data_IF_164818748503
#
_entry.id   IF_164818748503
#
_cell.length_a   1.000
_cell.length_b   1.000
_cell.length_c   1.000
_cell.angle_alpha   90.00
_cell.angle_beta   90.00
_cell.angle_gamma   90.00
#
_symmetry.space_group_name_H-M   'P 1'
#
loop_
_entity.id
_entity.type
_entity.pdbx_description
1 polymer ?
#
# COMPACT_ATOMS: atom_id res chain seq x y z
N UNK A 1 52.94 -20.55 23.47
CA UNK A 1 52.07 -20.51 22.23
C UNK A 1 51.09 -20.33 22.35
N UNK A 2 50.69 -22.18 23.08
CA UNK A 2 49.10 -22.39 23.16
C UNK A 2 48.21 -21.68 23.94
N UNK A 3 48.63 -21.18 24.80
CA UNK A 3 47.95 -20.19 25.43
C UNK A 3 47.06 -19.05 24.92
N UNK A 4 48.28 -18.05 23.97
CA UNK A 4 47.85 -17.52 23.31
C UNK A 4 46.71 -17.93 21.82
N UNK A 5 47.01 -18.71 21.08
CA UNK A 5 45.96 -19.87 20.34
C UNK A 5 44.86 -19.63 20.90
N UNK A 6 44.48 -20.33 22.13
CA UNK A 6 43.34 -20.27 22.78
C UNK A 6 42.53 -18.67 22.72
N UNK A 7 43.12 -18.46 23.87
CA UNK A 7 42.64 -16.45 23.60
C UNK A 7 42.25 -15.78 22.28
N UNK A 8 43.35 -15.99 21.59
CA UNK A 8 42.66 -15.77 19.97
C UNK A 8 41.49 -16.31 19.48
N UNK A 9 41.48 -17.37 19.40
CA UNK A 9 39.96 -18.42 19.43
C UNK A 9 38.80 -17.69 19.66
N UNK A 10 39.08 -17.85 21.40
CA UNK A 10 38.07 -17.30 22.32
C UNK A 10 36.93 -16.04 21.86
N UNK A 11 38.18 -15.06 21.55
CA UNK A 11 38.07 -13.76 20.96
C UNK A 11 37.33 -14.16 19.64
N UNK A 12 37.79 -14.12 18.49
CA UNK A 12 36.95 -14.20 17.65
C UNK A 12 35.56 -15.25 17.20
N UNK A 13 35.42 -16.16 18.47
CA UNK A 13 34.11 -17.06 18.49
C UNK A 13 32.91 -15.44 19.45
N UNK A 14 33.88 -14.94 20.22
CA UNK A 14 33.25 -13.64 20.85
C UNK A 14 32.24 -12.63 19.82
N UNK A 15 33.25 -12.50 19.04
CA UNK A 15 32.60 -11.24 17.64
C UNK A 15 32.25 -11.91 16.73
N UNK A 16 32.49 -13.24 16.62
CA UNK A 16 30.99 -14.22 15.53
C UNK A 16 30.09 -13.66 16.41
N UNK A 17 29.68 -14.44 17.01
CA UNK A 17 28.73 -14.42 18.48
C UNK A 17 27.69 -13.01 18.80
N UNK A 18 28.71 -11.79 18.70
CA UNK A 18 28.34 -10.92 18.85
C UNK A 18 27.53 -10.18 16.79
N UNK A 19 28.51 -10.53 16.14
CA UNK A 19 27.53 -10.22 14.66
C UNK A 19 26.38 -10.56 14.51
N UNK A 20 26.31 -12.19 14.78
CA UNK A 20 24.97 -12.82 14.82
C UNK A 20 23.86 -12.40 15.44
N UNK A 21 24.59 -11.79 16.81
CA UNK A 21 23.19 -11.31 17.88
C UNK A 21 22.72 -9.85 17.24
N UNK A 22 23.97 -9.05 16.66
CA UNK A 22 23.04 -7.92 15.99
C UNK A 22 22.74 -8.19 14.52
N UNK A 23 23.13 -8.52 13.93
CA UNK A 23 21.95 -9.41 12.65
C UNK A 23 21.13 -10.01 12.74
N UNK A 24 20.91 -10.47 14.14
CA UNK A 24 19.58 -11.00 14.86
C UNK A 24 18.45 -9.92 15.11
N UNK A 25 19.06 -8.96 15.91
CA UNK A 25 18.87 -7.69 16.40
C UNK A 25 17.45 -7.09 15.18
N UNK A 26 19.13 -6.21 14.39
CA UNK A 26 19.09 -5.71 13.41
C UNK A 26 17.83 -6.42 12.27
N UNK A 27 17.72 -7.90 11.87
CA UNK A 27 16.51 -8.17 11.06
C UNK A 27 15.43 -8.84 11.99
N UNK A 28 15.42 -8.64 13.33
CA UNK A 28 13.76 -8.52 14.22
C UNK A 28 13.10 -7.54 14.04
N UNK A 29 12.10 -8.06 12.54
CA UNK A 29 11.12 -7.97 11.70
C UNK A 29 9.81 -7.77 13.14
N UNK A 30 9.00 -7.47 12.45
CA UNK A 30 7.57 -7.81 13.53
C UNK A 30 7.09 -9.12 13.20
N UNK A 31 6.84 -9.70 14.24
CA UNK A 31 6.54 -11.50 13.58
C UNK A 31 5.14 -11.36 13.42
N UNK A 32 4.33 -10.40 13.27
CA UNK A 32 3.19 -10.48 12.94
C UNK A 32 3.11 -9.65 11.76
N UNK A 33 4.00 -9.24 11.03
CA UNK A 33 4.17 -8.73 9.50
C UNK A 33 4.15 -10.64 9.01
N UNK A 34 3.19 -10.52 7.87
CA UNK A 34 3.13 -12.25 7.23
C UNK A 34 3.26 -11.73 6.17
N UNK A 35 2.60 -10.68 5.66
CA UNK A 35 2.65 -10.19 3.89
C UNK A 35 3.11 -8.72 3.95
N UNK A 36 3.30 -8.27 2.51
CA UNK A 36 4.13 -6.76 2.18
C UNK A 36 2.65 -5.79 2.77
N UNK A 37 1.76 -6.16 2.72
CA UNK A 37 0.43 -4.93 3.66
C UNK A 37 0.56 -5.37 5.02
N UNK A 38 0.62 -6.06 5.80
CA UNK A 38 0.94 -6.05 7.16
C UNK A 38 2.17 -5.33 7.27
N UNK A 39 3.41 -5.10 6.32
CA UNK A 39 4.78 -4.30 6.17
C UNK A 39 4.07 -3.06 6.28
N UNK A 40 3.55 -3.04 5.06
CA UNK A 40 3.32 -1.19 5.27
C UNK A 40 2.24 -1.23 6.43
N UNK A 41 1.47 -1.65 6.62
CA UNK A 41 0.49 -1.27 7.86
C UNK A 41 1.22 -1.01 9.33
N UNK A 42 1.98 -2.35 9.80
CA UNK A 42 2.73 -1.51 11.11
C UNK A 42 3.56 -1.09 10.54
N UNK A 43 4.53 -0.91 9.39
CA UNK A 43 5.41 0.76 9.03
C UNK A 43 5.58 1.74 9.15
N UNK A 44 3.62 2.00 8.74
CA UNK A 44 3.26 2.95 8.95
C UNK A 44 3.05 3.92 9.99
N UNK A 45 2.22 2.45 10.69
CA UNK A 45 1.93 2.87 12.45
C UNK A 45 3.24 3.45 13.18
N UNK A 46 4.23 3.63 12.92
CA UNK A 46 5.39 3.96 13.84
C UNK A 46 4.69 5.48 13.78
N UNK A 47 4.44 6.30 13.09
CA UNK A 47 3.80 7.65 13.30
C UNK A 47 3.49 7.83 14.54
N UNK A 48 2.58 7.15 14.79
CA UNK A 48 2.41 7.30 16.85
C UNK A 48 3.58 7.58 17.53
N UNK A 49 4.89 6.99 17.10
CA UNK A 49 6.27 7.03 17.74
C UNK A 49 7.21 8.41 17.94
N UNK A 50 7.65 8.91 19.12
CA UNK A 50 8.02 10.00 18.89
C UNK A 50 9.59 9.93 18.43
N UNK A 51 10.00 10.98 17.11
CA UNK A 51 11.16 10.54 16.09
C UNK A 51 11.19 10.05 15.03
N UNK A 52 9.29 9.71 14.94
CA UNK A 52 8.65 8.86 13.90
C UNK A 52 9.44 8.36 12.85
N UNK A 53 10.43 7.47 11.89
CA UNK A 53 10.62 7.43 10.58
C UNK A 53 9.65 6.23 10.29
N UNK A 54 8.66 6.78 9.68
CA UNK A 54 7.83 6.15 8.58
C UNK A 54 8.06 5.47 7.03
N UNK A 55 8.14 4.08 6.92
CA UNK A 55 8.83 3.95 5.38
C UNK A 55 8.45 4.63 4.11
N UNK A 56 7.08 5.23 4.44
CA UNK A 56 6.24 5.86 3.04
C UNK A 56 7.04 7.24 3.41
N UNK A 57 7.83 7.78 4.19
CA UNK A 57 8.48 8.75 4.00
C UNK A 57 10.07 8.65 2.86
N UNK A 58 10.40 7.43 2.88
CA UNK A 58 11.41 7.00 1.81
C UNK A 58 11.17 6.51 0.38
N UNK A 59 9.74 6.60 -0.24
CA UNK A 59 9.56 6.41 -1.27
C UNK A 59 9.33 7.91 -1.70
N UNK A 60 10.16 7.83 -3.28
CA UNK A 60 10.16 9.37 -4.06
C UNK A 60 8.86 9.28 -4.00
N UNK A 61 8.42 10.52 -4.34
CA UNK A 61 6.75 11.27 -4.80
C UNK A 61 5.96 11.11 -3.74
N UNK A 62 6.36 10.83 -2.86
CA UNK A 62 5.20 10.44 -1.93
C UNK A 62 5.31 11.98 -1.27
N UNK A 63 3.98 12.34 -0.62
CA UNK A 63 3.24 13.85 -0.31
C UNK A 63 4.38 13.81 1.19
N UNK A 64 5.09 14.64 1.06
CA UNK A 64 5.75 14.79 2.93
C UNK A 64 5.35 16.52 3.37
N UNK A 65 4.85 15.82 4.88
CA UNK A 65 3.79 16.22 5.90
C UNK A 65 4.70 16.60 6.91
N UNK A 66 4.52 17.04 7.98
CA UNK A 66 5.34 16.93 9.18
C UNK A 66 4.58 15.64 10.11
N UNK A 67 5.11 14.70 10.33
CA UNK A 67 4.95 13.58 11.00
C UNK A 67 4.83 13.63 12.95
N UNK A 68 5.42 15.05 13.48
CA UNK A 68 5.21 15.02 14.71
C UNK A 68 3.77 15.66 14.94
N UNK A 69 3.50 16.05 14.04
CA UNK A 69 2.02 16.76 14.48
C UNK A 69 1.00 16.04 14.96
N UNK A 70 1.00 14.42 14.86
CA UNK A 70 0.37 13.54 15.30
C UNK A 70 0.76 13.52 16.56
N UNK A 71 1.44 14.07 17.45
CA UNK A 71 1.89 13.85 19.01
C UNK A 71 1.81 15.23 19.86
N UNK A 72 1.56 16.68 18.91
CA UNK A 72 1.41 17.47 19.81
C UNK A 72 0.69 18.12 20.22
N UNK A 73 -1.03 17.51 20.35
CA UNK A 73 -1.89 18.00 21.71
C UNK A 73 -2.69 16.97 21.67
N UNK A 74 -2.37 16.44 23.20
CA UNK A 74 -3.09 15.32 24.29
C UNK A 74 -4.52 15.64 24.53
N UNK A 75 -4.93 17.09 24.25
CA UNK A 75 -6.19 17.66 25.07
C UNK A 75 -7.41 18.01 24.09
N UNK A 76 -7.07 17.59 23.33
CA UNK A 76 -8.16 17.64 22.45
C UNK A 76 -9.45 16.05 22.43
N UNK A 77 -10.06 15.75 23.14
CA UNK A 77 -11.08 14.98 23.11
C UNK A 77 -11.37 14.12 21.21
N UNK A 78 -11.67 15.70 20.81
CA UNK A 78 -12.42 15.53 19.47
C UNK A 78 -10.81 15.10 18.92
N UNK A 79 -10.20 14.68 18.94
CA UNK A 79 -8.95 14.47 18.56
C UNK A 79 -8.76 12.55 17.71
N UNK A 80 -9.75 11.78 18.60
CA UNK A 80 -9.86 10.57 18.50
C UNK A 80 -10.29 10.02 17.29
N UNK A 81 -10.95 11.06 16.41
CA UNK A 81 -11.44 10.29 15.17
C UNK A 81 -10.42 10.47 13.75
N UNK A 82 -9.57 11.53 14.11
CA UNK A 82 -8.52 11.91 13.29
C UNK A 82 -7.29 11.15 13.70
N UNK A 83 -7.31 10.76 14.77
CA UNK A 83 -6.24 10.00 15.24
C UNK A 83 -6.11 8.62 15.12
N UNK A 84 -6.90 8.11 14.39
CA UNK A 84 -6.95 6.60 13.80
C UNK A 84 -7.03 6.20 12.69
N UNK A 85 -6.46 7.51 11.64
CA UNK A 85 -6.61 7.53 10.29
C UNK A 85 -5.00 8.17 9.95
N UNK A 86 -4.16 7.52 8.83
CA UNK A 86 -3.33 7.92 8.49
C UNK A 86 -3.37 8.01 7.17
N UNK A 87 -2.91 8.72 5.93
CA UNK A 87 -3.45 9.39 4.67
C UNK A 87 -1.97 9.04 4.35
N UNK A 88 -1.58 8.68 3.19
CA UNK A 88 -0.23 8.87 2.11
C UNK A 88 -0.67 9.10 0.72
N UNK A 89 -0.06 9.87 -0.10
CA UNK A 89 -0.16 9.94 -1.87
C UNK A 89 0.66 10.38 -1.95
N UNK A 90 1.18 9.65 -3.38
CA UNK A 90 1.88 10.54 -4.69
C UNK A 90 1.49 11.87 -4.87
N UNK A 91 2.68 12.72 -5.14
CA UNK A 91 2.38 14.14 -5.05
C UNK A 91 2.30 14.31 -6.42
N UNK A 92 2.49 13.32 -7.50
CA UNK A 92 2.19 13.39 -9.52
C UNK A 92 1.30 12.33 -9.29
N UNK A 93 0.66 12.48 -10.38
CA UNK A 93 0.01 11.02 -10.86
C UNK A 93 0.91 10.13 -12.06
N UNK A 94 0.72 8.72 -12.01
CA UNK A 94 1.15 7.88 -12.28
C UNK A 94 0.39 7.78 -13.71
N UNK A 95 1.41 8.04 -14.57
CA UNK A 95 0.83 7.26 -15.88
C UNK A 95 1.19 6.11 -16.71
N UNK A 96 -0.18 5.26 -16.52
CA UNK A 96 -0.16 4.00 -16.69
C UNK A 96 0.53 3.90 -18.63
N UNK A 97 0.54 2.24 -18.85
CA UNK A 97 1.23 2.06 -20.18
C UNK A 97 -0.30 2.10 -20.87
N UNK A 98 -1.38 1.93 -20.69
CA UNK A 98 -2.71 1.32 -21.54
C UNK A 98 -3.57 2.74 -20.74
N UNK A 99 -4.05 3.15 -19.42
CA UNK A 99 -5.42 4.16 -19.73
C UNK A 99 -4.71 4.79 -18.97
N UNK A 100 -4.19 6.14 -19.46
CA UNK A 100 -3.88 7.69 -18.84
C UNK A 100 -3.07 7.70 -17.55
N UNK A 101 -3.41 8.62 -16.55
CA UNK A 101 -2.84 8.82 -15.62
C UNK A 101 -3.49 9.33 -14.02
N UNK A 102 -3.13 8.22 -13.19
CA UNK A 102 -3.79 7.89 -12.06
C UNK A 102 -3.26 8.79 -10.66
N UNK A 103 -3.95 9.21 -10.12
CA UNK A 103 -3.79 9.81 -8.33
C UNK A 103 -3.69 8.47 -8.06
N UNK A 104 -2.63 8.32 -6.53
CA UNK A 104 -2.75 7.18 -5.69
C UNK A 104 -2.50 7.80 -4.65
N UNK A 105 -3.62 6.67 -3.65
CA UNK A 105 -3.65 7.30 -2.48
C UNK A 105 -3.49 6.09 -1.74
N UNK A 106 -3.46 5.95 -0.38
CA UNK A 106 -3.31 5.40 1.11
C UNK A 106 -3.93 6.01 2.21
N UNK A 107 -4.78 4.58 2.74
CA UNK A 107 -5.41 5.11 4.32
C UNK A 107 -5.27 3.86 4.56
N UNK A 108 -4.48 4.31 5.96
CA UNK A 108 -4.42 3.54 7.42
C UNK A 108 -5.49 3.66 8.26
N UNK A 109 -6.20 2.69 8.59
CA UNK A 109 -7.44 2.90 9.42
C UNK A 109 -7.20 1.85 10.60
N UNK A 110 -6.46 2.60 11.77
CA UNK A 110 -5.69 1.65 12.77
C UNK A 110 -6.73 1.08 13.68
N UNK A 111 -7.85 1.56 13.79
CA UNK A 111 -8.92 1.13 14.92
C UNK A 111 -9.84 0.13 14.13
N UNK A 112 -10.14 -0.09 13.09
CA UNK A 112 -10.71 -1.11 11.59
C UNK A 112 -9.46 -1.86 11.10
N UNK A 113 -8.13 -1.77 11.60
CA UNK A 113 -7.21 -2.92 10.96
C UNK A 113 -6.92 -2.96 9.81
N UNK A 114 -7.26 -1.89 9.29
CA UNK A 114 -7.88 -1.50 7.20
C UNK A 114 -6.16 -1.04 6.68
N UNK A 115 -6.38 -1.18 5.69
CA UNK A 115 -5.53 -0.34 4.72
C UNK A 115 -7.03 -0.33 3.45
N UNK A 116 -6.86 0.93 2.92
CA UNK A 116 -7.06 1.09 1.59
C UNK A 116 -6.07 1.83 0.28
N UNK A 117 -5.71 1.11 -0.77
CA UNK A 117 -5.01 1.82 -1.36
C UNK A 117 -5.69 2.51 -2.52
N UNK A 118 -5.98 3.06 -3.12
CA UNK A 118 -7.00 3.70 -4.23
C UNK A 118 -6.16 4.31 -5.12
N UNK A 119 -6.86 4.03 -5.99
CA UNK A 119 -6.41 4.81 -7.12
C UNK A 119 -7.67 5.67 -8.40
N UNK A 120 -6.99 6.81 -8.82
CA UNK A 120 -8.72 7.27 -9.03
C UNK A 120 -8.09 7.75 -10.44
N UNK A 121 -9.12 7.86 -11.40
CA UNK A 121 -8.52 8.30 -13.02
C UNK A 121 -10.23 9.05 -13.15
N UNK A 122 -9.30 10.59 -13.74
CA UNK A 122 -10.93 11.01 -14.31
C UNK A 122 -10.67 11.26 -15.65
N UNK A 123 -11.64 10.55 -16.70
CA UNK A 123 -11.36 11.09 -18.43
C UNK A 123 -12.31 11.26 -18.77
N UNK A 124 -11.88 12.78 -18.92
CA UNK A 124 -12.85 14.28 -18.73
C UNK A 124 -13.04 14.39 -20.60
N UNK A 125 -12.87 13.88 -21.44
CA UNK A 125 -13.12 14.13 -22.59
C UNK A 125 -14.26 12.76 -22.59
N UNK A 126 -14.28 11.67 -22.30
CA UNK A 126 -15.05 10.85 -21.98
C UNK A 126 -16.41 10.74 -20.40
N UNK A 127 -15.95 11.66 -19.80
CA UNK A 127 -16.82 12.04 -18.68
C UNK A 127 -16.89 11.14 -17.94
N UNK A 128 -16.36 10.18 -18.02
CA UNK A 128 -15.58 8.63 -16.72
C UNK A 128 -15.04 9.10 -15.52
N UNK A 129 -15.29 8.62 -15.14
CA UNK A 129 -14.46 8.20 -13.41
C UNK A 129 -14.46 6.95 -12.80
N UNK A 130 -13.18 6.59 -13.04
CA UNK A 130 -12.64 5.03 -12.19
C UNK A 130 -12.57 5.51 -10.91
N UNK A 131 -12.59 4.36 -9.68
CA UNK A 131 -11.86 4.39 -8.48
C UNK A 131 -11.70 3.21 -8.62
N UNK A 132 -10.15 2.33 -8.19
CA UNK A 132 -9.85 0.87 -8.04
C UNK A 132 -9.41 1.46 -6.42
N UNK A 133 -9.89 0.32 -5.93
CA UNK A 133 -9.74 0.29 -4.52
C UNK A 133 -9.46 -1.00 -3.97
N UNK A 134 -8.04 -1.84 -3.56
CA UNK A 134 -7.31 -2.39 -2.62
C UNK A 134 -7.84 -2.48 -1.05
N UNK A 135 -8.84 -2.98 -0.90
CA UNK A 135 -9.34 -2.93 0.95
C UNK A 135 -8.45 -4.12 1.29
N UNK A 136 -7.77 -4.08 2.51
CA UNK A 136 -6.56 -4.70 3.15
C UNK A 136 -6.91 -4.81 4.53
N UNK A 137 -7.81 -6.19 5.13
CA UNK A 137 -7.79 -6.24 6.13
C UNK A 137 -6.62 -7.12 7.23
N UNK A 138 -6.11 -6.54 8.32
CA UNK A 138 -5.46 -7.25 8.84
C UNK A 138 -5.05 -8.26 9.42
N UNK A 139 -6.24 -8.63 9.95
CA UNK A 139 -6.68 -9.69 10.88
C UNK A 139 -7.31 -10.91 9.92
N UNK A 140 -7.95 -10.80 9.00
CA UNK A 140 -8.12 -11.81 7.96
C UNK A 140 -6.72 -11.84 6.60
N UNK A 141 -5.75 -11.68 6.82
CA UNK A 141 -5.04 -11.27 5.58
C UNK A 141 -5.44 -11.60 4.26
N UNK A 142 -6.65 -10.94 3.94
CA UNK A 142 -7.60 -10.84 2.86
C UNK A 142 -7.57 -9.34 2.47
N UNK A 143 -6.97 -9.01 1.32
CA UNK A 143 -7.37 -7.71 0.48
C UNK A 143 -8.53 -7.89 -0.87
N UNK A 144 -9.54 -7.25 -0.31
CA UNK A 144 -10.67 -6.98 -1.84
C UNK A 144 -10.35 -6.01 -2.52
N UNK A 145 -10.25 -6.30 -4.04
CA UNK A 145 -10.20 -5.03 -5.29
C UNK A 145 -11.58 -5.04 -5.19
N UNK A 146 -11.92 -3.95 -5.35
CA UNK A 146 -13.12 -3.16 -5.58
C UNK A 146 -12.99 -1.98 -7.29
N UNK A 147 -14.02 -2.19 -8.24
CA UNK A 147 -13.93 -0.67 -8.94
C UNK A 147 -15.09 -0.46 -9.06
N UNK A 148 -15.03 1.36 -8.65
CA UNK A 148 -16.27 2.28 -8.68
C UNK A 148 -15.61 3.18 -10.14
N UNK A 149 -17.19 2.72 -10.09
CA UNK A 149 -17.86 3.54 -11.92
C UNK A 149 -18.73 4.85 -11.95
N UNK A 150 -17.88 5.75 -12.34
CA UNK A 150 -18.58 7.06 -12.62
C UNK A 150 -19.14 7.82 -13.58
N UNK A 151 -20.50 7.72 -14.01
CA UNK A 151 -20.71 8.69 -14.97
C UNK A 151 -21.19 10.07 -14.74
N UNK A 152 -20.15 11.23 -15.00
CA UNK A 152 -20.09 12.47 -14.77
C UNK A 152 -20.85 13.24 -15.41
N UNK A 153 -21.94 12.88 -16.12
CA UNK A 153 -23.03 13.44 -17.23
C UNK A 153 -24.41 13.66 -16.03
N UNK A 154 -24.40 12.93 -14.96
CA UNK A 154 -25.53 12.64 -14.13
C UNK A 154 -25.01 13.14 -12.79
N UNK A 155 -25.85 13.07 -11.80
CA UNK A 155 -25.67 13.93 -10.40
C UNK A 155 -25.67 12.76 -9.67
N UNK A 156 -25.65 12.43 -7.98
CA UNK A 156 -25.64 11.24 -7.31
C UNK A 156 -27.01 11.18 -6.99
N UNK A 157 -27.42 10.40 -6.63
CA UNK A 157 -26.91 8.62 -6.70
C UNK A 157 -26.74 8.13 -8.36
N UNK A 158 -27.37 8.57 -9.32
CA UNK A 158 -26.97 8.46 -10.48
C UNK A 158 -26.28 8.47 -11.62
N UNK A 159 -25.19 8.91 -10.78
CA UNK A 159 -23.67 9.20 -11.88
C UNK A 159 -23.08 7.48 -11.10
N UNK A 160 -23.30 7.06 -10.19
CA UNK A 160 -22.62 5.82 -9.44
C UNK A 160 -23.19 4.74 -10.12
N UNK A 161 -22.31 3.89 -10.69
CA UNK A 161 -22.92 2.63 -11.63
C UNK A 161 -22.32 1.83 -10.79
N UNK A 162 -23.20 0.72 -10.36
CA UNK A 162 -22.23 -0.59 -9.74
C UNK A 162 -22.80 -1.92 -10.72
N UNK A 163 -23.88 -1.61 -11.71
CA UNK A 163 -24.44 -3.19 -12.19
C UNK A 163 -23.28 -3.04 -13.68
N UNK A 164 -22.49 -4.59 -13.23
CA UNK A 164 -21.18 -4.76 -13.81
C UNK A 164 -21.62 -4.94 -15.58
N UNK A 165 -23.24 -5.30 -16.08
CA UNK A 165 -23.41 -5.16 -17.42
C UNK A 165 -23.47 -4.16 -18.05
N UNK A 166 -24.20 -3.01 -17.14
CA UNK A 166 -23.75 -2.26 -17.77
C UNK A 166 -22.51 -1.15 -17.06
N UNK A 167 -21.61 -0.86 -17.02
CA UNK A 167 -20.33 -1.33 -16.55
C UNK A 167 -19.68 -1.19 -18.12
N UNK A 168 -19.63 -2.61 -18.44
CA UNK A 168 -19.55 -3.22 -19.41
C UNK A 168 -19.59 -2.65 -20.94
N UNK A 169 -20.49 -2.30 -20.73
CA UNK A 169 -21.59 -1.63 -21.92
C UNK A 169 -20.95 -0.19 -22.23
N UNK A 170 -20.66 0.74 -21.25
CA UNK A 170 -20.26 1.94 -20.97
C UNK A 170 -18.71 1.99 -21.42
N UNK A 171 -17.98 1.18 -21.23
CA UNK A 171 -16.59 1.02 -21.06
C UNK A 171 -16.40 0.60 -23.43
N UNK A 172 -17.32 -0.42 -23.32
CA UNK A 172 -17.70 -0.48 -24.89
C UNK A 172 -17.53 0.67 -25.56
N UNK A 173 -19.03 1.18 -25.20
CA UNK A 173 -19.38 2.56 -25.83
C UNK A 173 -18.27 3.27 -25.95
N UNK A 174 -17.60 3.63 -25.14
CA UNK A 174 -15.73 4.80 -25.18
C UNK A 174 -14.97 3.87 -25.16
N UNK A 175 -14.70 3.05 -26.18
CA UNK A 175 -13.68 2.32 -26.66
C UNK A 175 -12.47 2.32 -25.22
N UNK A 176 -13.15 1.96 -24.11
CA UNK A 176 -12.09 1.18 -22.87
C UNK A 176 -12.12 0.01 -22.88
N UNK A 177 -11.07 -0.75 -23.34
CA UNK A 177 -11.08 -2.54 -23.00
C UNK A 177 -10.52 -2.71 -21.60
N UNK A 178 -11.84 -4.22 -21.28
CA UNK A 178 -12.07 -4.17 -19.45
C UNK A 178 -10.38 -4.77 -19.02
N UNK A 179 -9.79 -5.51 -20.21
CA UNK A 179 -8.80 -6.32 -20.46
C UNK A 179 -7.52 -4.87 -19.82
N UNK A 180 -7.21 -3.67 -20.67
CA UNK A 180 -6.52 -2.52 -20.44
C UNK A 180 -7.16 -2.24 -18.75
N UNK A 181 -8.12 -2.43 -18.52
CA UNK A 181 -8.85 -1.62 -16.92
C UNK A 181 -8.20 -2.61 -15.97
N UNK A 182 -8.02 -4.20 -16.50
CA UNK A 182 -7.65 -4.93 -15.47
C UNK A 182 -5.49 -4.86 -15.22
N UNK A 183 -5.15 -4.60 -16.61
CA UNK A 183 -3.68 -4.52 -17.04
C UNK A 183 -3.23 -3.51 -16.13
N UNK A 184 -4.11 -2.11 -16.41
CA UNK A 184 -4.26 -0.67 -15.56
C UNK A 184 -4.11 -0.85 -13.79
N UNK A 185 -4.79 -2.32 -13.50
CA UNK A 185 -5.10 -2.15 -12.06
C UNK A 185 -3.71 -3.25 -11.65
N UNK A 186 -3.45 -4.21 -12.52
CA UNK A 186 -2.32 -4.70 -12.39
C UNK A 186 -1.19 -4.01 -12.16
N UNK A 187 -0.73 -3.03 -13.31
CA UNK A 187 0.51 -2.00 -13.37
C UNK A 187 0.47 -1.47 -11.94
N UNK A 188 -0.53 -0.69 -11.44
CA UNK A 188 -0.78 0.30 -10.65
C UNK A 188 -0.49 -0.36 -9.10
N UNK A 189 -0.79 -1.68 -8.46
CA UNK A 189 -0.75 -2.80 -7.54
C UNK A 189 1.14 -2.92 -7.79
N UNK A 190 1.14 -4.38 -8.26
CA UNK A 190 1.98 -4.57 -8.64
C UNK A 190 3.48 -4.00 -8.74
N UNK A 191 3.66 -3.41 -9.93
CA UNK A 191 4.61 -2.17 -10.40
C UNK A 191 4.62 -1.25 -10.18
N UNK A 192 3.81 -0.53 -9.40
CA UNK A 192 4.00 0.80 -8.63
C UNK A 192 3.79 0.61 -7.72
N UNK A 193 3.02 0.18 -6.64
CA UNK A 193 2.77 0.30 -5.09
C UNK A 193 4.03 -0.51 -4.84
N UNK A 194 3.63 -2.03 -5.17
CA UNK A 194 4.72 -2.74 -4.44
C UNK A 194 6.03 -2.86 -4.60
N UNK A 195 6.24 -2.27 -6.21
CA UNK A 195 7.18 -2.10 -6.54
C UNK A 195 8.57 -0.80 -6.12
N UNK A 196 7.74 0.20 -5.83
CA UNK A 196 8.34 1.20 -4.84
C UNK A 196 8.25 0.71 -3.48
N UNK A 197 7.22 0.13 -2.86
CA UNK A 197 7.82 -0.06 -1.60
C UNK A 197 8.95 -0.84 -0.83
N UNK A 198 9.24 -2.06 -2.13
CA UNK A 198 10.21 -3.18 -2.67
C UNK A 198 11.75 -2.53 -2.64
N UNK A 199 11.47 -1.67 -2.86
CA UNK A 199 12.85 -0.68 -3.06
C UNK A 199 13.16 0.27 -2.70
N UNK A 200 12.56 0.94 -1.70
CA UNK A 200 12.48 1.74 -1.65
C UNK A 200 12.28 1.64 0.38
N UNK A 201 11.70 0.88 0.46
CA UNK A 201 11.24 0.40 2.50
C UNK A 201 12.37 -0.54 2.78
N UNK A 202 13.05 -1.13 2.05
CA UNK A 202 13.88 -2.61 2.71
C UNK A 202 13.12 -3.82 3.29
N UNK A 203 11.73 -4.00 2.13
CA UNK A 203 10.81 -4.99 2.62
C UNK A 203 11.46 -6.64 2.37
N UNK A 204 10.76 -6.88 3.15
CA UNK A 204 11.25 -8.79 2.56
C UNK A 204 10.04 -9.36 2.03
N UNK A 205 9.05 -8.21 1.60
CA UNK A 205 8.29 -9.21 0.42
C UNK A 205 8.66 -8.12 -1.02
N UNK A 206 8.48 -8.55 -2.02
CA UNK A 206 8.33 -8.41 -3.47
C UNK A 206 7.52 -8.75 -4.49
N UNK A 207 7.36 -8.25 -5.60
CA UNK A 207 5.95 -8.36 -6.38
C UNK A 207 5.71 -9.85 -6.70
N UNK A 208 7.36 -11.02 -6.56
CA UNK A 208 7.13 -12.28 -6.41
C UNK A 208 6.65 -12.95 -5.47
N UNK A 209 7.07 -12.17 -4.13
CA UNK A 209 6.48 -13.17 -2.97
C UNK A 209 5.97 -11.83 -2.02
N UNK A 210 4.37 -11.70 -2.08
CA UNK A 210 3.62 -11.29 -1.43
C UNK A 210 3.76 -11.57 0.09
N UNK A 211 3.89 -12.63 0.67
CA UNK A 211 3.83 -13.32 1.60
C UNK A 211 3.18 -14.54 1.98
N UNK A 212 1.96 -14.17 3.11
CA UNK A 212 0.46 -14.88 3.17
C UNK A 212 -0.20 -13.96 3.58
N UNK A 213 -1.17 -13.76 2.09
CA UNK A 213 -1.94 -13.00 1.87
C UNK A 213 -2.72 -13.44 0.74
N UNK A 214 -4.41 -13.37 0.75
CA UNK A 214 -5.13 -13.67 -0.57
C UNK A 214 -5.75 -12.50 -1.02
N UNK A 215 -5.60 -12.35 -2.47
CA UNK A 215 -5.72 -11.50 -3.03
C UNK A 215 -7.07 -11.80 -3.93
N UNK A 216 -8.92 -11.18 -3.41
CA UNK A 216 -9.90 -11.21 -4.45
C UNK A 216 -10.12 -10.51 -5.05
N UNK A 217 -10.13 -10.58 -6.86
CA UNK A 217 -10.35 -9.55 -7.54
C UNK A 217 -11.56 -9.11 -7.99
N UNK A 218 -11.60 -7.98 -8.25
CA UNK A 218 -12.70 -7.63 -8.73
C UNK A 218 -13.72 -8.22 -9.22
N UNK A 219 -14.97 -8.95 -9.26
CA UNK A 219 -16.22 -9.20 -10.31
C UNK A 219 -16.60 -8.63 -11.95
N UNK A 220 -15.94 -7.24 -11.73
CA UNK A 220 -15.58 -6.76 -13.02
C UNK A 220 -15.09 -7.14 -14.42
N UNK A 221 -13.79 -8.24 -13.74
CA UNK A 221 -12.73 -8.62 -14.27
C UNK A 221 -12.89 -10.03 -14.56
N UNK A 222 -14.23 -10.61 -13.86
CA UNK A 222 -14.54 -12.01 -14.36
C UNK A 222 -14.52 -12.43 -15.58
N UNK A 223 -14.08 -13.60 -16.33
CA UNK A 223 -14.22 -14.12 -17.55
C UNK A 223 -12.76 -13.38 -18.19
N UNK A 224 -12.13 -12.38 -18.12
CA UNK A 224 -10.98 -11.74 -18.34
C UNK A 224 -9.62 -12.34 -18.69
N UNK A 225 -8.84 -12.96 -20.03
CA UNK A 225 -7.83 -13.51 -19.04
C UNK A 225 -6.74 -12.30 -19.55
#
# INVERSE_FOLDING_TARGET
>A
MKSKIKVTLAIVIIILVSLVFIFTLYNRKNPKEKNIFDEMYYGEKKVYKRGANTPFRNIPGIHQWNRNDFMVNPSVKELSDRNNTVEERYKKKYKTKKIGEWDIGFKFIYDKKKIDISFYNKILEKKITFSIHYKYDIESKKMVENVDFFDNTKKMPEAEIDEISKIKEYLEKNNISIKDLKETADELLYEKVIGDWEKYTNSRYSKDNLGTVKIERSQLFDGVD
#
